data_IF_129798703827
#
_entry.id   IF_129798703827
#
_cell.length_a   1.000
_cell.length_b   1.000
_cell.length_c   1.000
_cell.angle_alpha   90.00
_cell.angle_beta   90.00
_cell.angle_gamma   90.00
#
_symmetry.space_group_name_H-M   'P 1'
#
loop_
_entity.id
_entity.type
_entity.pdbx_description
1 polymer ?
#
# COMPACT_ATOMS: atom_id res chain seq x y z
N UNK A 1 -0.99 16.40 3.19
CA UNK A 1 -1.10 15.69 1.89
C UNK A 1 -2.61 15.34 1.34
N UNK A 2 -2.61 16.01 0.12
CA UNK A 2 -4.08 16.16 -0.15
C UNK A 2 -4.33 15.86 -1.50
N UNK A 3 -5.49 15.25 -1.35
CA UNK A 3 -6.06 13.91 -2.14
C UNK A 3 -6.50 14.17 -3.29
N UNK A 4 -5.95 13.31 -4.54
CA UNK A 4 -5.98 14.07 -6.22
C UNK A 4 -6.73 12.79 -6.89
N UNK A 5 -7.41 13.15 -7.81
CA UNK A 5 -7.45 12.35 -8.87
C UNK A 5 -6.92 13.13 -10.28
N UNK A 6 -6.32 12.53 -11.00
CA UNK A 6 -5.97 12.61 -12.63
C UNK A 6 -7.37 12.16 -13.64
N UNK A 7 -7.95 12.40 -14.48
CA UNK A 7 -8.66 11.80 -14.85
C UNK A 7 -8.21 12.72 -16.71
N UNK A 8 -8.06 12.24 -17.51
CA UNK A 8 -7.67 12.09 -18.45
C UNK A 8 -8.83 11.63 -20.05
N UNK A 9 -9.28 12.04 -20.47
CA UNK A 9 -9.50 12.47 -22.17
C UNK A 9 -10.41 12.98 -22.62
N UNK A 10 -10.18 13.47 -23.97
CA UNK A 10 -10.85 13.69 -25.06
C UNK A 10 -11.52 15.00 -25.09
N UNK A 11 -10.38 16.05 -25.77
CA UNK A 11 -10.74 17.12 -26.81
C UNK A 11 -9.28 18.00 -27.16
N UNK A 12 -10.03 17.84 -28.46
CA UNK A 12 -8.59 18.37 -29.45
C UNK A 12 -8.17 19.64 -28.86
N UNK A 13 -6.88 20.01 -28.73
CA UNK A 13 -6.27 21.39 -28.81
C UNK A 13 -6.66 22.45 -29.91
N UNK A 14 -6.74 23.66 -29.57
CA UNK A 14 -6.67 25.18 -30.54
C UNK A 14 -5.62 25.13 -30.52
N UNK A 15 -5.07 25.40 -31.69
CA UNK A 15 -3.96 25.95 -32.18
C UNK A 15 -3.72 27.11 -31.73
N UNK A 16 -2.24 27.18 -31.29
CA UNK A 16 -1.39 28.55 -30.71
C UNK A 16 -0.50 29.01 -32.52
N UNK A 17 -0.36 30.23 -32.67
CA UNK A 17 0.31 31.04 -33.75
C UNK A 17 1.43 30.81 -34.14
N UNK A 18 1.63 30.67 -35.25
CA UNK A 18 3.05 30.03 -36.00
C UNK A 18 4.15 31.33 -35.50
N UNK A 19 5.19 31.40 -35.22
CA UNK A 19 6.25 32.06 -35.06
C UNK A 19 7.47 31.14 -36.03
N UNK A 20 7.68 32.16 -37.34
CA UNK A 20 8.21 31.75 -38.57
C UNK A 20 9.94 31.13 -37.93
N UNK A 21 10.77 30.46 -39.06
CA UNK A 21 11.85 30.10 -39.27
C UNK A 21 11.82 29.64 -40.54
N UNK A 22 11.89 30.50 -41.85
CA UNK A 22 12.56 29.85 -42.86
C UNK A 22 13.29 29.14 -42.87
N UNK A 23 13.07 28.09 -43.53
CA UNK A 23 14.30 27.63 -45.25
C UNK A 23 14.05 26.39 -45.97
N UNK A 24 13.66 26.92 -47.07
CA UNK A 24 13.46 25.64 -48.50
C UNK A 24 13.02 23.94 -48.25
N UNK A 25 12.65 23.83 -49.20
CA UNK A 25 12.30 23.86 -50.35
C UNK A 25 11.47 22.33 -51.27
N UNK A 26 10.91 22.35 -52.15
CA UNK A 26 10.91 21.42 -53.20
C UNK A 26 10.06 20.20 -52.89
N UNK A 27 8.88 19.47 -53.76
CA UNK A 27 9.41 18.21 -54.12
C UNK A 27 7.81 17.11 -54.39
N UNK A 28 6.87 16.68 -55.54
CA UNK A 28 5.88 15.97 -55.88
C UNK A 28 6.89 14.66 -55.93
N UNK A 29 6.23 13.07 -55.29
CA UNK A 29 6.76 12.08 -55.79
C UNK A 29 6.00 11.01 -55.38
N UNK A 30 5.38 10.35 -56.07
CA UNK A 30 4.97 9.16 -55.63
C UNK A 30 5.50 7.78 -55.54
N UNK A 31 4.86 6.89 -54.92
CA UNK A 31 5.06 5.42 -55.04
C UNK A 31 6.13 4.72 -53.89
N UNK A 32 5.72 3.69 -53.07
CA UNK A 32 6.47 2.08 -53.31
C UNK A 32 7.18 1.93 -51.82
N UNK A 33 6.48 0.65 -51.27
CA UNK A 33 6.35 -0.05 -50.00
C UNK A 33 8.22 -0.19 -49.71
N UNK A 34 8.26 0.22 -48.44
CA UNK A 34 9.53 -0.64 -47.97
C UNK A 34 9.46 -0.32 -46.28
N UNK A 35 9.65 -2.06 -45.84
CA UNK A 35 9.94 -2.33 -44.74
C UNK A 35 10.65 -1.76 -43.51
N UNK A 36 9.78 -0.76 -42.76
CA UNK A 36 10.77 -0.02 -41.87
C UNK A 36 11.00 -1.37 -40.74
N UNK A 37 12.24 -1.87 -40.85
CA UNK A 37 13.34 -2.29 -39.69
C UNK A 37 12.95 -1.36 -38.67
N UNK A 38 12.64 -2.38 -37.31
CA UNK A 38 12.69 -1.67 -36.04
C UNK A 38 14.12 -1.61 -35.82
N UNK A 39 14.22 -0.27 -35.18
CA UNK A 39 15.66 -0.55 -34.74
C UNK A 39 16.36 -1.02 -33.33
N UNK A 40 16.93 -1.51 -33.14
CA UNK A 40 17.05 -2.26 -31.40
C UNK A 40 16.86 -0.86 -30.46
N UNK A 41 15.51 -1.08 -29.73
CA UNK A 41 15.02 -0.71 -28.29
C UNK A 41 16.40 -0.76 -27.45
N UNK A 42 17.21 0.09 -27.14
CA UNK A 42 18.39 0.27 -26.06
C UNK A 42 17.61 -0.51 -25.04
N UNK A 43 18.76 -1.42 -24.35
CA UNK A 43 18.31 -1.74 -23.27
C UNK A 43 18.29 -0.79 -22.29
N UNK A 44 17.00 -0.94 -21.19
CA UNK A 44 17.12 -0.03 -19.69
C UNK A 44 18.01 0.21 -18.98
N UNK A 45 18.79 1.35 -19.22
CA UNK A 45 19.82 2.22 -18.30
C UNK A 45 19.15 1.95 -16.57
N UNK A 46 19.98 1.21 -16.32
CA UNK A 46 19.22 0.94 -14.71
C UNK A 46 19.62 2.26 -14.24
N UNK A 47 18.68 3.12 -13.49
CA UNK A 47 18.46 3.85 -12.84
C UNK A 47 19.49 4.54 -11.59
N UNK A 48 20.68 4.48 -11.33
CA UNK A 48 21.44 4.85 -10.17
C UNK A 48 21.09 4.72 -8.77
N UNK A 49 19.57 4.96 -8.71
CA UNK A 49 18.53 5.20 -7.55
C UNK A 49 18.37 3.72 -6.65
N UNK A 50 19.17 2.52 -7.33
CA UNK A 50 18.27 1.02 -6.49
C UNK A 50 19.50 0.16 -5.95
N UNK A 51 20.65 1.22 -5.34
CA UNK A 51 21.88 1.09 -4.98
C UNK A 51 21.66 0.54 -3.32
N UNK A 52 21.01 -0.01 -3.33
CA UNK A 52 21.32 -0.53 -1.19
C UNK A 52 22.39 -0.93 -1.58
N UNK A 53 23.27 -1.22 -0.12
CA UNK A 53 24.67 -1.16 -0.27
C UNK A 53 24.68 -3.02 0.17
N UNK A 54 25.47 -3.12 -0.81
CA UNK A 54 25.54 -4.81 -0.58
C UNK A 54 25.24 -5.44 0.29
N UNK A 55 26.14 -4.87 1.61
CA UNK A 55 26.00 -5.15 3.15
C UNK A 55 24.93 -5.22 3.59
N UNK A 56 24.02 -3.89 3.34
CA UNK A 56 22.45 -4.36 4.07
C UNK A 56 21.72 -5.62 3.73
N UNK A 57 22.08 -5.83 2.02
CA UNK A 57 21.46 -6.58 1.56
C UNK A 57 21.91 -7.91 1.82
N UNK A 58 23.54 -8.26 2.62
CA UNK A 58 24.13 -9.86 2.90
C UNK A 58 23.68 -9.57 4.18
N UNK A 59 23.86 -8.69 5.07
CA UNK A 59 22.84 -8.63 6.73
C UNK A 59 21.49 -8.81 6.67
N UNK A 60 20.78 -8.60 5.83
CA UNK A 60 19.17 -9.08 5.91
C UNK A 60 19.42 -10.40 5.90
N UNK A 61 20.20 -10.85 4.57
CA UNK A 61 19.84 -12.16 3.67
C UNK A 61 20.95 -13.99 5.15
N UNK A 62 21.79 -12.56 5.87
CA UNK A 62 22.80 -13.46 6.58
C UNK A 62 21.70 -13.84 7.96
N UNK A 63 20.30 -12.97 8.38
CA UNK A 63 19.57 -12.88 9.79
C UNK A 63 17.73 -13.75 9.30
N UNK A 64 17.45 -14.29 7.84
CA UNK A 64 16.33 -14.31 7.67
C UNK A 64 16.22 -15.51 7.41
N UNK A 65 15.95 -16.85 8.30
CA UNK A 65 15.72 -18.34 8.44
C UNK A 65 14.32 -18.47 7.23
N UNK A 66 14.03 -17.45 6.65
CA UNK A 66 13.08 -17.12 5.57
C UNK A 66 13.63 -18.17 4.32
N UNK A 67 14.61 -16.64 3.53
CA UNK A 67 15.60 -17.59 2.64
C UNK A 67 15.53 -19.18 2.20
N UNK A 68 16.34 -19.53 3.27
CA UNK A 68 16.68 -20.87 3.07
C UNK A 68 15.71 -22.04 3.41
N UNK A 69 14.36 -21.53 4.15
CA UNK A 69 13.30 -22.22 4.38
C UNK A 69 12.21 -22.17 2.91
N UNK A 70 12.08 -20.93 2.65
CA UNK A 70 10.91 -20.72 1.36
C UNK A 70 11.60 -21.01 0.05
N UNK A 71 12.82 -20.98 -0.32
CA UNK A 71 12.92 -20.97 -1.88
C UNK A 71 13.43 -22.47 -2.03
N UNK A 72 14.07 -23.46 -1.15
CA UNK A 72 14.05 -25.12 -1.32
C UNK A 72 12.41 -25.45 -1.32
N UNK A 73 11.61 -25.33 -0.88
CA UNK A 73 10.18 -25.89 -0.68
C UNK A 73 9.75 -25.10 -2.25
N UNK A 74 10.04 -24.16 -2.35
CA UNK A 74 9.19 -23.90 -3.64
C UNK A 74 9.87 -24.30 -5.04
N UNK A 75 11.08 -24.70 -4.61
CA UNK A 75 11.79 -25.49 -5.94
C UNK A 75 11.33 -26.66 -6.17
N UNK A 76 11.21 -27.94 -4.94
CA UNK A 76 10.46 -28.85 -4.71
C UNK A 76 8.85 -28.77 -5.22
N UNK A 77 8.20 -27.59 -5.24
CA UNK A 77 6.26 -27.64 -5.23
C UNK A 77 5.57 -28.67 -3.35
N UNK A 78 6.78 -27.72 -2.63
CA UNK A 78 6.22 -28.80 -1.15
C UNK A 78 4.89 -28.17 -0.63
N UNK A 79 4.81 -26.78 -1.24
CA UNK A 79 3.74 -25.83 -0.79
C UNK A 79 4.62 -25.10 0.46
N UNK A 80 3.46 -24.99 1.14
CA UNK A 80 3.39 -24.60 2.55
C UNK A 80 3.02 -23.10 2.96
N UNK A 81 2.46 -23.41 4.25
CA UNK A 81 1.87 -21.55 4.55
C UNK A 81 3.12 -20.98 5.83
N UNK A 82 3.44 -19.66 5.64
CA UNK A 82 4.07 -19.20 6.32
C UNK A 82 3.73 -18.02 7.06
N UNK A 83 4.04 -17.15 8.57
CA UNK A 83 3.75 -16.10 8.72
C UNK A 83 5.34 -15.43 8.66
N UNK A 84 5.73 -14.35 8.31
CA UNK A 84 7.03 -13.49 8.56
C UNK A 84 6.50 -12.25 9.66
N UNK A 85 7.32 -12.87 10.57
CA UNK A 85 6.80 -12.13 11.90
C UNK A 85 8.18 -10.98 11.76
N UNK A 86 7.84 -9.44 11.78
CA UNK A 86 9.04 -8.44 12.58
C UNK A 86 8.28 -7.35 12.39
N UNK A 87 9.18 -6.50 13.53
CA UNK A 87 8.93 -5.65 13.57
C UNK A 87 9.22 -3.76 12.64
N UNK A 88 8.81 -2.58 12.79
CA UNK A 88 8.84 -1.62 11.62
C UNK A 88 10.82 -1.75 11.63
N UNK A 89 11.26 -1.53 10.80
CA UNK A 89 12.96 -1.53 10.52
C UNK A 89 13.62 -2.81 10.30
N UNK A 90 13.08 -4.09 10.42
CA UNK A 90 13.70 -5.45 10.50
C UNK A 90 14.31 -5.83 9.10
N UNK A 91 13.42 -5.08 7.76
CA UNK A 91 13.74 -5.43 6.68
C UNK A 91 12.91 -6.27 5.90
N UNK A 92 11.53 -6.24 6.37
CA UNK A 92 10.80 -7.37 6.00
C UNK A 92 10.27 -6.92 4.40
N UNK A 93 10.36 -5.81 3.90
CA UNK A 93 10.43 -5.65 2.48
C UNK A 93 11.56 -5.67 1.73
N UNK A 94 12.55 -5.87 1.83
CA UNK A 94 13.76 -6.45 1.43
C UNK A 94 13.85 -7.57 0.95
N UNK A 95 13.50 -9.08 2.33
CA UNK A 95 12.95 -10.14 2.29
C UNK A 95 11.91 -10.49 1.17
N UNK A 96 11.09 -9.88 0.86
CA UNK A 96 9.65 -9.65 -0.33
C UNK A 96 10.57 -9.51 -1.94
N UNK A 97 11.44 -8.65 -1.84
CA UNK A 97 12.15 -8.12 -3.19
C UNK A 97 13.00 -9.30 -3.43
N UNK A 98 13.92 -10.00 -2.24
CA UNK A 98 14.31 -10.67 -2.63
C UNK A 98 14.02 -12.58 -3.05
N UNK A 99 13.26 -12.40 -2.53
CA UNK A 99 12.46 -13.49 -2.96
C UNK A 99 11.62 -13.55 -3.89
N UNK A 100 11.14 -12.21 -4.42
CA UNK A 100 10.43 -12.69 -5.62
C UNK A 100 11.71 -12.45 -6.62
N UNK A 101 12.88 -11.56 -6.59
CA UNK A 101 13.90 -11.60 -7.32
C UNK A 101 14.92 -12.76 -7.55
N UNK A 102 15.03 -13.89 -6.63
CA UNK A 102 14.96 -14.95 -6.77
C UNK A 102 14.54 -16.51 -7.34
N UNK A 103 13.11 -15.89 -7.48
CA UNK A 103 12.32 -17.16 -8.20
C UNK A 103 12.08 -16.77 -9.44
N UNK A 104 11.51 -15.19 -9.46
CA UNK A 104 11.47 -14.57 -11.01
C UNK A 104 12.93 -14.91 -11.82
N UNK A 105 14.32 -14.72 -11.18
CA UNK A 105 15.55 -14.79 -11.74
C UNK A 105 15.43 -16.28 -13.35
N UNK A 106 14.60 -17.21 -12.09
CA UNK A 106 14.47 -18.74 -13.06
C UNK A 106 13.66 -18.98 -13.89
N UNK A 107 12.44 -17.89 -14.00
CA UNK A 107 11.14 -17.85 -14.98
C UNK A 107 10.14 -17.96 -14.35
N UNK A 108 10.16 -18.38 -12.94
CA UNK A 108 9.17 -18.61 -11.76
C UNK A 108 8.22 -17.23 -11.77
N UNK A 109 7.13 -17.63 -11.70
CA UNK A 109 5.84 -16.53 -11.37
C UNK A 109 5.92 -16.86 -9.84
N UNK A 110 5.95 -15.01 -9.15
CA UNK A 110 5.55 -15.01 -7.74
C UNK A 110 4.68 -13.42 -7.81
N UNK A 111 3.44 -13.61 -7.04
CA UNK A 111 2.47 -12.76 -6.86
C UNK A 111 2.50 -12.43 -5.51
N UNK A 112 3.11 -11.09 -5.24
CA UNK A 112 3.37 -9.82 -4.55
C UNK A 112 1.49 -9.17 -4.15
N UNK A 113 1.39 -9.10 -2.94
CA UNK A 113 0.54 -8.36 -2.82
C UNK A 113 0.45 -7.34 -1.50
N UNK A 114 -0.39 -6.45 -1.22
CA UNK A 114 -0.39 -5.96 0.40
C UNK A 114 -1.48 -5.63 0.41
N UNK A 115 -1.70 -5.24 1.92
CA UNK A 115 -3.39 -4.83 2.21
C UNK A 115 -3.77 -3.44 1.77
N UNK A 116 -3.06 -2.73 2.11
CA UNK A 116 -3.60 -1.49 1.61
C UNK A 116 -2.75 -0.89 0.34
N UNK A 117 -3.18 0.05 0.23
CA UNK A 117 -2.91 0.71 -1.58
C UNK A 117 -1.04 1.38 -1.48
N UNK A 118 -1.38 1.95 -0.05
CA UNK A 118 0.39 2.62 -0.14
C UNK A 118 1.73 1.47 0.01
N UNK A 119 1.30 0.50 0.84
CA UNK A 119 2.00 -0.88 1.17
C UNK A 119 2.72 -1.37 0.02
N UNK A 120 0.92 -1.47 -1.05
CA UNK A 120 1.26 -1.99 -2.44
C UNK A 120 2.75 -1.49 -2.81
N UNK A 121 2.58 -0.39 -3.38
CA UNK A 121 3.53 0.81 -3.79
C UNK A 121 5.80 0.10 -3.50
N UNK A 122 5.59 -0.32 -2.17
CA UNK A 122 6.56 -1.11 -1.97
C UNK A 122 7.17 -2.52 -2.47
N UNK A 123 5.97 -3.71 -2.81
CA UNK A 123 6.27 -4.49 -3.39
C UNK A 123 6.37 -4.14 -4.96
N UNK A 124 6.83 -5.21 -5.41
CA UNK A 124 7.02 -5.74 -7.30
C UNK A 124 5.40 -6.06 -7.88
N UNK A 125 5.34 -4.97 -8.54
CA UNK A 125 4.00 -4.94 -9.07
C UNK A 125 2.47 -4.10 -8.30
N UNK A 126 2.46 -3.42 -7.76
CA UNK A 126 2.06 -2.32 -6.91
C UNK A 126 0.30 -2.78 -6.87
N UNK A 127 0.23 -4.15 -5.95
CA UNK A 127 -1.42 -4.47 -6.26
C UNK A 127 -1.60 -4.64 -4.73
N UNK A 128 -2.76 -4.45 -4.76
CA UNK A 128 -3.32 -4.95 -3.62
C UNK A 128 -4.33 -6.38 -3.01
N UNK A 129 -4.43 -7.33 -2.19
CA UNK A 129 -5.14 -8.00 -2.32
C UNK A 129 -6.21 -7.94 -3.05
N UNK A 130 -6.86 -7.50 -2.81
CA UNK A 130 -8.26 -7.17 -3.24
C UNK A 130 -8.04 -7.27 -4.67
N UNK A 131 -7.81 -6.40 -5.26
CA UNK A 131 -7.34 -5.98 -6.77
C UNK A 131 -6.67 -7.05 -7.36
N UNK A 132 -5.84 -7.47 -6.94
CA UNK A 132 -5.23 -8.97 -7.33
C UNK A 132 -6.11 -10.24 -7.41
N UNK A 133 -6.49 -10.47 -6.44
CA UNK A 133 -7.74 -11.95 -6.31
C UNK A 133 -8.70 -11.70 -6.09
N UNK A 134 -9.49 -10.45 -6.89
CA UNK A 134 -10.52 -9.95 -7.10
C UNK A 134 -11.40 -10.47 -5.41
N UNK A 135 -11.29 -10.09 -3.75
CA UNK A 135 -11.72 -10.37 -3.35
C UNK A 135 -13.09 -9.16 -2.96
N UNK A 136 -14.33 -10.07 -3.00
CA UNK A 136 -15.19 -9.41 -2.32
C UNK A 136 -14.90 -8.31 -1.09
N UNK A 137 -15.52 -6.60 -1.09
CA UNK A 137 -15.39 -6.08 -0.23
C UNK A 137 -16.76 -6.24 0.85
N UNK A 138 -17.72 -7.14 0.70
CA UNK A 138 -18.38 -7.62 1.68
C UNK A 138 -18.39 -8.91 1.56
N UNK A 139 -17.27 -9.61 3.03
CA UNK A 139 -16.86 -11.05 3.12
C UNK A 139 -18.10 -11.47 4.53
N UNK A 140 -18.14 -12.38 3.92
CA UNK A 140 -18.53 -13.83 5.32
C UNK A 140 -17.79 -15.10 5.28
N UNK A 141 -18.26 -15.77 6.21
CA UNK A 141 -17.33 -16.71 6.24
C UNK A 141 -17.40 -17.74 4.92
N UNK A 142 -18.77 -17.93 4.29
CA UNK A 142 -18.76 -18.52 3.29
C UNK A 142 -18.18 -18.20 1.86
N UNK A 143 -17.31 -16.59 2.18
CA UNK A 143 -16.62 -15.70 0.68
C UNK A 143 -15.87 -16.92 0.37
N UNK A 144 -16.05 -16.69 -1.51
CA UNK A 144 -14.89 -16.80 -2.60
C UNK A 144 -14.43 -15.54 -2.68
N UNK A 145 -12.95 -15.62 -3.64
CA UNK A 145 -12.55 -14.64 -4.70
C UNK A 145 -13.10 -14.85 -6.07
N UNK A 146 -13.57 -13.71 -6.60
CA UNK A 146 -14.50 -13.22 -8.09
C UNK A 146 -13.72 -13.88 -9.12
N UNK A 147 -12.58 -15.39 -8.87
CA UNK A 147 -12.13 -15.69 -9.83
C UNK A 147 -12.58 -16.63 -10.79
N UNK A 148 -12.93 -16.88 -11.71
CA UNK A 148 -13.71 -17.49 -12.83
C UNK A 148 -12.28 -18.76 -13.49
N UNK A 149 -12.58 -20.11 -12.85
CA UNK A 149 -11.65 -20.94 -13.93
C UNK A 149 -11.47 -21.04 -15.24
N UNK A 150 -10.22 -21.04 -15.79
CA UNK A 150 -10.27 -21.04 -17.79
C UNK A 150 -9.78 -18.96 -17.45
N UNK A 151 -9.99 -18.23 -16.74
CA UNK A 151 -9.65 -17.16 -17.05
C UNK A 151 -8.04 -16.53 -16.77
N UNK A 152 -7.46 -15.34 -17.35
CA UNK A 152 -5.96 -15.30 -17.74
C UNK A 152 -5.52 -14.87 -15.72
N UNK A 153 -6.15 -14.75 -15.01
CA UNK A 153 -6.03 -14.57 -13.78
C UNK A 153 -5.70 -16.17 -13.36
N UNK A 154 -6.80 -17.24 -13.11
CA UNK A 154 -6.96 -18.38 -12.96
C UNK A 154 -5.61 -19.00 -13.28
N UNK A 155 -5.55 -18.48 -14.23
CA UNK A 155 -4.40 -19.23 -14.99
C UNK A 155 -2.81 -18.85 -14.73
N UNK A 156 -3.01 -17.52 -14.36
CA UNK A 156 -1.39 -17.05 -13.51
C UNK A 156 -1.55 -17.29 -12.26
N UNK A 157 -2.41 -17.52 -11.57
CA UNK A 157 -2.88 -18.49 -10.17
C UNK A 157 -2.05 -20.00 -10.16
N UNK A 158 -2.47 -20.51 -11.26
CA UNK A 158 -1.91 -21.72 -11.14
C UNK A 158 -1.00 -22.34 -11.75
N UNK A 159 0.05 -21.06 -12.54
CA UNK A 159 1.30 -21.12 -12.66
C UNK A 159 2.29 -20.52 -11.58
N UNK A 160 1.68 -19.78 -10.94
CA UNK A 160 2.42 -18.77 -10.01
C UNK A 160 3.32 -19.65 -8.94
N UNK A 161 4.51 -19.69 -8.18
CA UNK A 161 4.93 -20.96 -7.26
C UNK A 161 4.99 -19.94 -5.81
N UNK A 162 5.05 -19.04 -5.79
CA UNK A 162 4.70 -18.45 -4.27
C UNK A 162 3.64 -17.00 -4.98
N UNK A 163 3.05 -16.54 -3.22
CA UNK A 163 1.84 -15.39 -2.91
C UNK A 163 2.88 -14.66 -1.84
N UNK A 164 2.93 -13.48 -2.05
CA UNK A 164 3.49 -12.50 -1.02
C UNK A 164 2.55 -12.11 -0.36
N UNK A 165 2.07 -11.91 0.93
CA UNK A 165 1.02 -11.37 0.91
C UNK A 165 1.83 -10.40 2.48
N UNK A 166 2.30 -8.95 2.12
CA UNK A 166 2.45 -7.83 3.24
C UNK A 166 1.21 -6.77 3.78
N UNK A 167 1.51 -6.55 5.12
CA UNK A 167 0.53 -5.64 6.13
C UNK A 167 -0.63 -6.82 6.29
N UNK A 168 -0.51 -8.19 6.35
CA UNK A 168 -1.50 -9.47 6.52
C UNK A 168 -2.59 -8.75 7.93
N UNK A 169 -1.85 -8.21 9.30
CA UNK A 169 -2.56 -7.95 10.37
C UNK A 169 -3.57 -7.15 10.33
N UNK A 170 -3.94 -6.15 9.40
CA UNK A 170 -4.85 -5.34 9.20
C UNK A 170 -6.43 -5.92 8.47
N UNK A 171 -5.45 -6.95 7.85
CA UNK A 171 -7.18 -7.93 7.13
C UNK A 171 -7.72 -8.51 8.26
N UNK A 172 -9.36 -8.45 7.91
CA UNK A 172 -10.42 -10.13 8.24
C UNK A 172 -9.64 -10.84 7.93
N UNK A 173 -10.08 -12.27 8.98
CA UNK A 173 -9.76 -13.60 8.30
C UNK A 173 -9.57 -13.73 7.14
N UNK A 174 -11.43 -13.80 6.86
CA UNK A 174 -12.50 -14.43 5.82
C UNK A 174 -11.65 -13.35 4.55
N UNK A 175 -10.93 -12.47 4.37
CA UNK A 175 -9.71 -12.44 3.17
C UNK A 175 -8.74 -13.75 2.53
N UNK A 176 -8.29 -14.40 3.46
CA UNK A 176 -7.42 -15.54 3.42
C UNK A 176 -7.91 -16.38 3.42
N UNK A 177 -9.43 -16.37 4.18
CA UNK A 177 -10.15 -17.66 3.86
C UNK A 177 -10.80 -17.90 2.28
N UNK A 178 -11.15 -16.71 2.22
CA UNK A 178 -12.01 -16.79 0.68
C UNK A 178 -11.02 -17.10 -0.35
N UNK A 179 -9.63 -16.36 -0.25
CA UNK A 179 -8.37 -16.93 -1.03
C UNK A 179 -8.29 -18.31 -1.07
N UNK A 180 -8.03 -19.29 0.09
CA UNK A 180 -7.26 -20.17 0.53
C UNK A 180 -9.13 -21.16 -0.46
N UNK A 181 -10.39 -20.94 -0.15
CA UNK A 181 -11.49 -21.67 -0.83
C UNK A 181 -11.22 -21.88 -2.25
N UNK A 182 -10.81 -20.34 -2.92
CA UNK A 182 -10.78 -20.24 -4.21
C UNK A 182 -9.13 -20.87 -4.72
N UNK A 183 -8.57 -20.74 -4.43
CA UNK A 183 -7.45 -21.55 -4.20
C UNK A 183 -7.26 -23.19 -4.86
N UNK A 184 -8.05 -23.41 -3.64
CA UNK A 184 -8.46 -25.30 -3.77
C UNK A 184 -9.33 -25.32 -4.41
N UNK A 185 -10.30 -24.46 -5.17
CA UNK A 185 -11.24 -25.34 -5.94
C UNK A 185 -10.46 -24.86 -7.35
N UNK A 186 -9.50 -23.86 -7.75
CA UNK A 186 -8.82 -23.78 -8.62
C UNK A 186 -7.91 -24.48 -8.99
N UNK A 187 -7.48 -25.06 -8.25
CA UNK A 187 -5.92 -26.21 -8.18
C UNK A 187 -6.20 -27.67 -7.87
N UNK A 188 -7.84 -27.95 -7.01
CA UNK A 188 -7.93 -29.51 -7.47
C UNK A 188 -7.65 -30.27 -8.66
N UNK A 189 -8.07 -29.15 -9.79
CA UNK A 189 -7.56 -29.55 -11.24
C UNK A 189 -6.88 -30.18 -12.06
N UNK A 190 -5.38 -29.76 -11.34
CA UNK A 190 -3.73 -30.05 -11.16
C UNK A 190 -3.30 -31.59 -10.28
N UNK A 191 -4.10 -31.21 -9.10
CA UNK A 191 -3.99 -32.26 -8.38
C UNK A 191 -5.33 -32.54 -7.07
N UNK A 192 -6.11 -33.63 -6.99
CA UNK A 192 -7.39 -33.82 -6.14
C UNK A 192 -6.75 -33.38 -5.03
N UNK A 193 -5.61 -33.88 -4.54
CA UNK A 193 -5.16 -33.44 -2.73
C UNK A 193 -5.38 -32.43 -2.31
N UNK A 194 -5.08 -31.50 -3.42
CA UNK A 194 -4.77 -29.72 -3.27
C UNK A 194 -6.20 -29.09 -2.57
N UNK A 195 -7.41 -29.94 -2.77
CA UNK A 195 -8.89 -29.79 -2.21
C UNK A 195 -8.42 -29.45 -0.35
N UNK A 196 -7.46 -30.22 0.02
CA UNK A 196 -7.38 -30.30 1.99
C UNK A 196 -6.33 -29.71 2.01
N UNK A 197 -5.97 -29.00 0.77
CA UNK A 197 -4.27 -28.45 1.59
C UNK A 197 -4.56 -26.99 1.54
N UNK A 198 -3.79 -26.32 2.78
CA UNK A 198 -4.15 -24.57 2.43
C UNK A 198 -3.90 -24.22 1.53
N UNK A 199 -4.41 -23.27 0.96
CA UNK A 199 -3.96 -22.52 0.03
C UNK A 199 -3.82 -23.19 -1.48
N UNK A 200 -4.61 -24.74 -1.57
CA UNK A 200 -4.47 -25.28 -2.81
C UNK A 200 -3.28 -26.34 -2.95
N UNK A 201 -1.82 -26.01 -1.73
CA UNK A 201 -1.00 -26.54 -1.89
C UNK A 201 -0.18 -25.04 -2.28
N UNK A 202 -0.26 -24.30 -2.63
CA UNK A 202 0.74 -23.08 -2.94
C UNK A 202 1.26 -22.72 -1.54
N UNK A 203 2.52 -22.20 -2.35
CA UNK A 203 3.70 -21.31 -0.80
C UNK A 203 2.39 -20.51 -1.14
N UNK A 204 2.56 -19.91 0.10
CA UNK A 204 1.66 -18.67 0.68
C UNK A 204 3.05 -17.86 2.26
N UNK A 205 3.26 -17.01 1.66
CA UNK A 205 3.91 -16.15 2.76
C UNK A 205 2.75 -14.66 3.00
N UNK A 206 2.94 -14.53 4.49
CA UNK A 206 2.11 -13.42 5.09
C UNK A 206 3.16 -13.08 6.17
N UNK A 207 3.04 -11.82 6.02
CA UNK A 207 4.13 -10.68 6.06
C UNK A 207 3.14 -9.30 7.13
N UNK A 208 3.63 -9.76 8.48
CA UNK A 208 3.41 -8.02 8.95
C UNK A 208 3.95 -8.26 10.54
N UNK A 209 3.54 -7.24 11.40
CA UNK A 209 3.67 -7.40 12.81
C UNK A 209 2.01 -7.06 13.55
N UNK A 210 1.70 -8.03 14.92
CA UNK A 210 0.80 -8.42 15.38
C UNK A 210 0.50 -6.77 16.50
N UNK A 211 1.16 -6.21 16.32
CA UNK A 211 1.90 -4.92 17.06
C UNK A 211 1.01 -3.72 16.38
N UNK A 212 0.98 -3.78 15.44
CA UNK A 212 0.46 -2.48 14.37
C UNK A 212 -1.31 -2.39 14.34
N UNK A 213 -1.82 -2.03 13.43
CA UNK A 213 -3.07 -2.30 13.11
C UNK A 213 -3.63 -3.08 12.71
N UNK A 214 -4.73 -4.01 13.84
CA UNK A 214 -5.43 -4.90 13.75
C UNK A 214 -6.56 -4.76 12.54
N UNK A 215 -7.30 -5.44 12.14
CA UNK A 215 -8.55 -5.47 11.52
C UNK A 215 -9.90 -4.41 12.11
N UNK A 216 -10.08 -3.37 11.24
CA UNK A 216 -10.78 -2.27 11.68
C UNK A 216 -12.24 -2.83 11.87
N UNK A 217 -12.99 -3.25 12.79
CA UNK A 217 -14.22 -3.89 12.92
C UNK A 217 -15.37 -2.66 13.74
N UNK A 218 -16.22 -1.88 12.53
CA UNK A 218 -17.22 -1.02 13.23
C UNK A 218 -17.79 -1.43 14.27
N UNK A 219 -17.69 -0.13 15.78
CA UNK A 219 -18.42 -0.63 16.83
C UNK A 219 -18.42 -2.03 17.45
N UNK A 220 -17.39 -2.70 16.96
CA UNK A 220 -16.69 -4.39 17.37
C UNK A 220 -16.17 -3.83 19.10
N UNK A 221 -16.38 -4.69 19.41
CA UNK A 221 -14.99 -5.21 20.91
C UNK A 221 -13.85 -5.68 20.77
N UNK A 222 -13.25 -5.94 21.61
CA UNK A 222 -11.74 -6.42 21.51
C UNK A 222 -11.73 -7.82 21.11
N UNK A 223 -12.62 -8.65 21.43
CA UNK A 223 -12.93 -10.17 21.23
C UNK A 223 -13.33 -10.02 20.17
N UNK A 224 -14.53 -9.26 19.52
CA UNK A 224 -14.42 -8.95 17.72
C UNK A 224 -13.34 -9.27 16.84
N UNK A 225 -12.38 -7.99 17.32
CA UNK A 225 -10.86 -7.63 16.77
C UNK A 225 -9.73 -8.97 16.62
N UNK A 226 -9.90 -9.49 17.53
CA UNK A 226 -9.47 -10.68 17.96
C UNK A 226 -10.03 -11.95 17.24
N UNK A 227 -11.33 -12.21 16.76
CA UNK A 227 -11.91 -13.25 16.59
C UNK A 227 -11.91 -13.02 14.51
N UNK A 228 -11.92 -11.98 14.46
CA UNK A 228 -11.40 -11.20 13.20
C UNK A 228 -9.99 -11.29 12.64
N UNK A 229 -9.39 -11.51 13.48
CA UNK A 229 -7.64 -11.67 12.82
C UNK A 229 -7.70 -13.14 12.75
N UNK A 230 -6.41 -13.13 12.00
CA UNK A 230 -5.53 -14.41 11.21
C UNK A 230 -5.35 -15.99 11.80
N UNK A 231 -5.35 -15.18 13.29
CA UNK A 231 -5.41 -16.51 14.36
C UNK A 231 -6.31 -17.04 14.89
N UNK A 232 -7.54 -16.53 14.48
CA UNK A 232 -8.55 -17.36 14.72
C UNK A 232 -9.31 -17.51 13.48
N UNK A 233 -8.37 -18.29 12.51
CA UNK A 233 -8.73 -18.90 11.36
C UNK A 233 -8.43 -20.42 11.16
N UNK A 234 -9.38 -21.23 10.49
CA UNK A 234 -8.81 -22.39 10.51
C UNK A 234 -7.25 -22.26 9.49
N UNK A 235 -7.21 -22.09 9.11
CA UNK A 235 -5.84 -21.72 8.40
C UNK A 235 -4.71 -21.71 9.47
N UNK A 236 -4.78 -21.12 11.23
CA UNK A 236 -3.76 -20.79 11.69
C UNK A 236 -2.80 -21.78 12.18
N UNK A 237 -3.31 -22.79 12.49
CA UNK A 237 -2.90 -24.25 12.61
C UNK A 237 -1.38 -24.74 11.75
N UNK A 238 -2.05 -24.41 10.40
CA UNK A 238 -0.93 -24.60 9.42
C UNK A 238 -0.01 -23.99 8.92
N UNK A 239 0.30 -22.72 9.39
CA UNK A 239 1.05 -21.91 9.59
C UNK A 239 2.34 -21.59 10.33
N UNK A 240 3.59 -22.01 9.67
CA UNK A 240 5.03 -21.80 9.96
C UNK A 240 5.31 -20.32 10.54
N UNK A 241 5.61 -20.49 11.36
CA UNK A 241 5.83 -18.76 12.26
C UNK A 241 7.45 -18.61 11.93
N UNK A 242 8.00 -17.91 11.06
CA UNK A 242 9.36 -17.17 10.70
C UNK A 242 9.10 -15.82 11.33
N UNK A 243 10.40 -15.51 12.22
CA UNK A 243 10.56 -13.74 12.78
C UNK A 243 11.81 -13.50 12.52
N UNK A 244 11.43 -11.90 12.46
CA UNK A 244 12.94 -10.84 11.96
C UNK A 244 12.91 -10.02 13.18
N UNK A 245 13.96 -10.31 14.02
CA UNK A 245 14.32 -9.76 15.42
C UNK A 245 14.93 -9.04 15.52
N UNK A 246 15.89 -8.22 14.29
CA UNK A 246 17.29 -7.08 14.60
C UNK A 246 16.36 -5.90 13.73
N UNK A 247 16.48 -4.92 14.04
CA UNK A 247 16.08 -3.74 12.98
C UNK A 247 17.47 -3.35 12.36
N UNK A 248 17.37 -3.53 11.47
CA UNK A 248 17.97 -3.18 10.24
C UNK A 248 18.39 -1.76 9.85
N UNK A 249 17.19 -0.53 10.11
CA UNK A 249 17.09 0.62 9.89
C UNK A 249 17.68 1.37 10.74
N UNK A 250 18.20 0.85 12.17
CA UNK A 250 19.17 1.30 13.24
C UNK A 250 20.35 1.49 12.95
N UNK A 251 20.67 0.28 12.26
CA UNK A 251 22.19 -0.55 12.24
C UNK A 251 23.05 0.36 11.19
N UNK A 252 22.28 1.40 9.95
CA UNK A 252 22.97 2.33 8.89
C UNK A 252 24.14 3.08 9.23
N UNK A 253 25.26 2.48 9.82
CA UNK A 253 26.46 3.45 9.18
C UNK A 253 26.42 5.09 9.98
N UNK A 254 25.84 5.09 11.36
CA UNK A 254 26.00 6.08 12.33
C UNK A 254 27.01 5.30 13.38
N UNK A 255 28.07 6.15 13.79
CA UNK A 255 28.82 6.20 14.80
C UNK A 255 28.62 7.01 15.52
N UNK A 256 28.27 7.12 16.43
CA UNK A 256 28.03 7.99 17.42
C UNK A 256 26.98 8.20 18.15
N UNK A 257 26.71 9.49 19.59
CA UNK A 257 25.64 9.25 20.77
C UNK A 257 24.35 9.15 20.43
N UNK A 258 23.94 9.71 19.02
CA UNK A 258 22.81 9.00 18.41
C UNK A 258 22.09 7.74 18.26
N UNK A 259 23.25 6.85 18.28
CA UNK A 259 22.81 5.65 18.19
C UNK A 259 22.17 4.86 19.41
N UNK A 260 22.93 5.52 20.35
CA UNK A 260 22.29 4.79 22.15
C UNK A 260 20.75 5.49 22.00
N UNK A 261 20.54 6.67 21.99
CA UNK A 261 19.25 7.15 21.61
C UNK A 261 18.16 6.62 20.73
N UNK A 262 18.84 6.56 19.48
CA UNK A 262 17.53 5.45 18.78
C UNK A 262 17.49 4.22 19.34
N UNK A 263 18.64 3.75 19.86
CA UNK A 263 18.20 2.37 20.48
C UNK A 263 17.10 2.34 21.50
N UNK A 264 17.51 3.03 22.13
CA UNK A 264 16.43 3.29 23.87
C UNK A 264 15.11 3.54 23.22
N UNK A 265 15.14 4.55 22.14
CA UNK A 265 13.65 4.77 21.50
C UNK A 265 13.19 3.50 20.99
N UNK A 266 13.59 3.03 20.18
CA UNK A 266 13.51 1.51 19.55
C UNK A 266 12.63 0.51 20.53
N UNK A 267 13.69 0.48 22.21
CA UNK A 267 13.34 -0.70 22.83
C UNK A 267 12.36 -0.11 23.62
N UNK A 268 12.23 1.55 23.56
CA UNK A 268 10.54 1.66 24.22
C UNK A 268 9.27 1.64 23.62
N UNK A 269 9.29 1.87 22.33
CA UNK A 269 8.54 1.35 20.84
C UNK A 269 8.03 -0.21 21.10
N UNK A 270 8.80 -0.96 21.11
CA UNK A 270 8.85 -2.34 20.91
C UNK A 270 8.35 -2.66 22.17
N UNK A 271 8.55 -2.48 23.90
CA UNK A 271 7.96 -2.30 25.22
C UNK A 271 6.36 -2.05 25.31
N UNK A 272 6.42 -1.08 24.32
CA UNK A 272 4.87 -0.20 24.15
C UNK A 272 4.07 -1.12 23.25
N UNK A 273 4.70 -1.64 22.41
CA UNK A 273 3.91 -2.24 21.44
C UNK A 273 4.01 -4.52 22.41
N UNK A 274 4.75 -4.13 23.15
CA UNK A 274 4.55 -5.72 23.65
C UNK A 274 3.96 -5.94 24.81
N UNK A 275 3.34 -4.29 25.48
CA UNK A 275 2.10 -4.45 26.71
C UNK A 275 2.95 -4.44 27.87
N UNK A 276 4.44 -3.94 27.74
CA UNK A 276 5.16 -4.34 28.69
C UNK A 276 5.77 -2.96 29.34
N UNK A 277 5.26 -1.89 28.80
CA UNK A 277 4.69 -0.23 28.94
C UNK A 277 3.70 0.01 28.84
N UNK A 278 2.86 0.88 30.15
CA UNK A 278 1.11 1.04 30.32
C UNK A 278 0.81 0.62 31.42
N UNK A 279 1.03 1.19 32.32
CA UNK A 279 -0.30 1.12 33.64
C UNK A 279 -1.66 1.01 33.52
N UNK A 280 -2.44 0.53 34.23
CA UNK A 280 -3.85 0.07 33.88
C UNK A 280 -4.06 0.76 35.03
N UNK A 281 -4.62 1.89 35.24
CA UNK A 281 -5.16 2.62 36.41
C UNK A 281 -6.23 2.56 36.27
N UNK A 282 -7.01 2.64 34.97
CA UNK A 282 -8.85 2.68 35.14
C UNK A 282 -9.59 1.40 33.80
N UNK A 283 -8.34 0.40 33.41
CA UNK A 283 -8.84 -0.33 32.39
C UNK A 283 -8.58 0.38 30.87
N UNK A 284 -7.86 1.48 31.04
CA UNK A 284 -7.28 2.27 29.92
C UNK A 284 -6.08 2.25 30.43
N UNK A 285 -4.63 1.80 29.81
CA UNK A 285 -3.09 1.48 29.37
C UNK A 285 -3.35 3.04 29.03
N UNK A 286 -2.42 3.84 29.92
CA UNK A 286 -1.95 4.71 29.63
C UNK A 286 -0.27 4.79 29.66
N UNK A 287 0.30 5.34 29.01
CA UNK A 287 1.65 5.28 28.24
C UNK A 287 2.12 6.79 28.17
N UNK A 288 3.32 7.27 29.47
CA UNK A 288 4.00 8.13 29.17
C UNK A 288 5.26 8.20 27.90
N UNK A 289 4.76 9.36 27.13
CA UNK A 289 5.31 9.83 26.23
C UNK A 289 6.65 10.65 26.34
N UNK A 290 8.03 10.35 26.01
CA UNK A 290 9.15 11.31 26.47
C UNK A 290 9.12 12.48 25.88
N UNK A 291 9.80 13.30 27.05
CA UNK A 291 9.28 15.32 26.45
C UNK A 291 10.22 15.57 25.45
N UNK A 292 10.92 14.83 25.32
CA UNK A 292 11.57 15.59 24.00
C UNK A 292 10.54 15.56 22.98
N UNK A 293 9.69 14.64 22.61
CA UNK A 293 8.97 14.56 21.21
C UNK A 293 7.24 14.79 21.44
N UNK A 294 7.38 15.40 23.03
CA UNK A 294 5.59 16.33 23.25
C UNK A 294 5.90 17.91 22.60
N UNK A 295 5.39 18.38 22.10
CA UNK A 295 4.69 19.53 22.08
C UNK A 295 3.60 20.51 23.14
N UNK A 296 4.71 20.97 24.16
CA UNK A 296 4.24 20.75 25.32
C UNK A 296 3.29 21.84 25.73
N UNK A 297 3.15 23.16 25.18
CA UNK A 297 2.07 24.39 25.14
C UNK A 297 1.44 24.67 23.92
N UNK A 298 0.17 24.92 23.10
CA UNK A 298 0.22 25.55 21.92
C UNK A 298 -1.41 26.24 22.57
N UNK A 299 -1.11 27.36 22.25
CA UNK A 299 -3.14 27.69 21.98
C UNK A 299 -3.69 27.42 20.89
N UNK A 300 -2.99 27.08 19.45
CA UNK A 300 -3.76 26.49 18.35
C UNK A 300 -3.08 24.98 18.15
N UNK A 301 -3.37 24.05 17.99
CA UNK A 301 -2.49 23.06 18.17
C UNK A 301 -2.44 22.50 17.04
N UNK A 302 -3.27 23.15 15.42
CA UNK A 302 -2.90 23.06 14.35
C UNK A 302 -1.92 23.93 13.99
N UNK A 303 -2.07 25.08 14.38
CA UNK A 303 -0.74 25.58 13.97
C UNK A 303 0.88 25.20 14.80
N UNK A 304 0.57 24.80 15.81
CA UNK A 304 1.96 24.51 16.51
C UNK A 304 2.60 22.99 15.51
N UNK A 305 1.59 22.04 15.27
CA UNK A 305 2.19 20.60 15.02
C UNK A 305 2.46 20.89 13.38
N UNK A 306 2.16 21.55 12.58
CA UNK A 306 2.42 22.45 11.61
C UNK A 306 3.54 23.29 11.53
N UNK A 307 4.02 24.27 12.37
CA UNK A 307 5.23 24.79 12.35
C UNK A 307 6.64 24.18 12.81
N UNK A 308 5.89 23.20 13.85
CA UNK A 308 7.45 22.20 14.59
C UNK A 308 7.49 21.14 13.65
N UNK A 309 6.47 20.70 12.58
CA UNK A 309 6.97 19.90 11.63
C UNK A 309 7.42 20.27 10.45
N UNK A 310 7.14 21.85 10.31
CA UNK A 310 7.46 22.69 8.57
C UNK A 310 7.63 24.08 8.90
N UNK A 311 8.80 23.80 10.05
CA UNK A 311 9.12 25.27 9.92
C UNK A 311 9.69 25.71 8.78
N UNK A 312 8.98 27.63 8.56
CA UNK A 312 9.52 28.05 7.17
C UNK A 312 8.67 27.49 6.21
N UNK A 313 7.49 27.40 6.44
CA UNK A 313 6.40 26.44 5.58
C UNK A 313 6.08 27.43 4.62
N UNK A 314 5.90 28.40 4.41
CA UNK A 314 5.79 29.77 3.16
C UNK A 314 6.72 30.21 2.42
N UNK A 315 8.23 29.85 2.87
CA UNK A 315 9.02 30.44 2.46
C UNK A 315 9.61 28.82 1.60
N UNK A 316 9.56 27.64 2.03
CA UNK A 316 9.69 26.50 1.48
C UNK A 316 8.70 25.60 0.83
N UNK A 317 7.77 26.34 0.25
CA UNK A 317 6.77 25.22 0.16
C UNK A 317 6.66 24.79 -1.53
N UNK A 318 7.81 25.43 -1.76
CA UNK A 318 8.21 25.17 -3.59
C UNK A 318 8.98 24.21 -3.60
N UNK A 319 9.89 24.20 -2.79
CA UNK A 319 11.15 22.73 -2.00
C UNK A 319 11.00 21.80 -2.27
N UNK A 320 11.04 20.44 -2.88
CA UNK A 320 10.49 19.06 -3.37
C UNK A 320 11.22 18.50 -2.18
N UNK A 321 12.83 18.36 -2.14
CA UNK A 321 13.50 17.96 -1.16
C UNK A 321 12.62 18.33 0.23
N UNK A 322 12.83 19.71 1.05
CA UNK A 322 12.09 20.02 2.12
C UNK A 322 10.99 19.28 1.81
N UNK A 323 9.58 19.19 1.82
CA UNK A 323 8.61 18.73 1.80
C UNK A 323 8.78 17.19 1.41
N UNK A 324 9.07 16.51 0.88
CA UNK A 324 9.42 14.79 0.96
C UNK A 324 10.24 14.66 2.22
N UNK A 325 10.90 15.04 2.96
CA UNK A 325 11.34 14.73 4.48
C UNK A 325 10.36 14.44 5.08
N UNK A 326 9.15 15.28 4.96
CA UNK A 326 8.25 15.77 6.29
C UNK A 326 6.63 15.07 6.26
N UNK A 327 6.34 14.60 7.06
CA UNK A 327 5.23 14.19 7.18
C UNK A 327 4.30 14.57 8.30
N UNK A 328 2.94 14.93 8.66
CA UNK A 328 1.95 15.19 9.67
C UNK A 328 1.18 13.93 9.61
N UNK A 329 1.22 12.81 10.91
CA UNK A 329 0.34 11.64 11.17
C UNK A 329 -0.94 12.32 12.11
N UNK A 330 -2.19 11.71 11.73
CA UNK A 330 -3.31 12.00 12.49
C UNK A 330 -3.94 10.70 13.00
N UNK A 331 -4.50 10.52 14.11
CA UNK A 331 -5.68 9.24 13.99
C UNK A 331 -7.14 9.44 13.63
N UNK A 332 -7.77 10.33 13.11
CA UNK A 332 -9.03 10.58 12.15
C UNK A 332 -8.45 11.40 11.20
N UNK A 333 -9.68 10.83 10.26
CA UNK A 333 -9.71 11.52 8.71
C UNK A 333 -9.94 13.16 8.59
N UNK A 334 -11.08 13.45 9.70
CA UNK A 334 -11.18 14.65 9.67
C UNK A 334 -9.89 15.35 10.53
N UNK A 335 -9.04 15.52 11.47
CA UNK A 335 -8.13 16.03 11.51
C UNK A 335 -6.98 15.87 10.61
N UNK A 336 -6.91 15.01 9.76
CA UNK A 336 -5.97 14.86 8.55
C UNK A 336 -6.39 16.25 7.71
N UNK A 337 -8.03 16.41 7.30
CA UNK A 337 -8.62 17.06 6.59
C UNK A 337 -8.41 18.62 7.21
N UNK A 338 -8.74 19.20 8.41
CA UNK A 338 -8.31 20.21 9.09
C UNK A 338 -6.87 20.52 8.39
N UNK A 339 -5.89 19.90 9.22
CA UNK A 339 -4.75 19.90 9.08
C UNK A 339 -4.02 19.99 7.98
N UNK A 340 -4.79 19.87 6.49
CA UNK A 340 -4.60 19.98 5.22
C UNK A 340 -4.74 21.08 4.40
N UNK A 341 -6.18 21.50 5.20
CA UNK A 341 -6.71 22.53 4.96
C UNK A 341 -6.02 23.73 4.96
N UNK A 342 -5.57 23.87 6.59
CA UNK A 342 -4.53 24.69 7.40
C UNK A 342 -3.42 25.02 6.06
N UNK A 343 -3.06 23.74 5.82
CA UNK A 343 -1.66 24.05 4.91
C UNK A 343 -1.66 24.41 3.47
N UNK A 344 -2.88 24.62 2.75
CA UNK A 344 -3.28 24.93 1.73
C UNK A 344 -3.65 26.15 1.41
N UNK A 345 -4.33 27.01 3.12
CA UNK A 345 -4.42 28.44 3.27
C UNK A 345 -2.90 29.21 3.20
N UNK A 346 -2.40 28.55 4.48
CA UNK A 346 -0.39 28.89 4.39
C UNK A 346 -0.01 29.20 2.81
N UNK A 347 -0.14 28.64 2.30
CA UNK A 347 0.20 28.34 0.88
C UNK A 347 -0.03 29.55 -0.14
N UNK A 348 0.48 30.33 -0.09
CA UNK A 348 0.16 31.66 -1.26
C UNK A 348 -0.06 30.92 -3.04
N UNK A 349 0.18 29.82 -3.37
CA UNK A 349 0.61 30.26 -4.50
C UNK A 349 -0.93 29.87 -5.59
N UNK A 350 -0.91 29.87 -6.44
CA UNK A 350 -2.31 29.94 -7.36
C UNK A 350 -3.03 28.20 -7.03
N UNK A 351 -4.24 28.57 -6.63
CA UNK A 351 -5.04 27.60 -6.67
C UNK A 351 -6.10 27.38 -7.40
N UNK A 352 -6.62 25.82 -8.02
CA UNK A 352 -7.80 25.18 -8.49
C UNK A 352 -8.38 24.48 -8.38
N UNK A 353 -9.43 24.66 -7.82
CA UNK A 353 -11.00 23.96 -7.26
C UNK A 353 -11.44 22.76 -8.50
N UNK A 354 -11.28 21.61 -8.11
CA UNK A 354 -12.17 20.40 -9.07
C UNK A 354 -13.20 20.19 -8.49
N UNK A 355 -14.58 20.19 -8.96
CA UNK A 355 -15.57 19.78 -8.51
C UNK A 355 -16.26 17.99 -8.62
N UNK A 356 -16.23 16.94 -7.85
CA UNK A 356 -17.16 15.94 -8.53
C UNK A 356 -18.68 17.01 -9.13
N UNK A 357 -18.65 15.31 -10.18
CA UNK A 357 -19.63 15.45 -10.95
C UNK A 357 -20.71 14.13 -10.20
N UNK A 358 -21.46 13.94 -9.30
CA UNK A 358 -21.97 13.06 -8.70
C UNK A 358 -23.55 12.52 -9.04
N UNK A 359 -23.87 11.58 -9.38
CA UNK A 359 -25.06 10.90 -9.89
C UNK A 359 -25.90 9.17 -9.11
N UNK A 360 -26.94 9.60 -9.28
CA UNK A 360 -27.63 8.22 -8.67
C UNK A 360 -27.48 7.22 -9.23
N UNK A 361 -27.31 5.61 -9.08
CA UNK A 361 -27.26 4.73 -10.20
C UNK A 361 -28.33 4.11 -9.84
N UNK A 362 -29.56 3.94 -10.99
CA UNK A 362 -30.91 3.62 -11.41
C UNK A 362 -31.07 2.35 -11.06
N UNK A 363 -30.11 1.27 -10.80
CA UNK A 363 -29.99 0.00 -10.89
C UNK A 363 -30.83 -0.63 -9.88
N UNK A 364 -30.89 -0.33 -8.66
CA UNK A 364 -31.70 -1.06 -7.48
C UNK A 364 -33.24 -0.38 -7.98
N UNK A 365 -33.82 -1.27 -8.18
CA UNK A 365 -35.70 -1.24 -8.68
C UNK A 365 -36.41 -0.67 -7.47
N UNK A 366 -36.03 -0.46 -6.17
CA UNK A 366 -36.25 -0.58 -4.83
C UNK A 366 -36.47 1.38 -4.63
N UNK A 367 -36.27 1.99 -5.29
CA UNK A 367 -35.89 3.62 -5.00
C UNK A 367 -36.95 4.68 -5.76
N UNK A 368 -37.98 4.20 -6.43
CA UNK A 368 -38.79 5.27 -6.84
C UNK A 368 -39.30 5.94 -5.80
N UNK A 369 -39.14 5.84 -4.52
CA UNK A 369 -39.99 6.71 -3.36
C UNK A 369 -38.71 7.78 -3.16
N UNK A 370 -38.00 7.62 -3.17
CA UNK A 370 -36.82 8.74 -2.51
C UNK A 370 -35.87 9.68 -3.37
N UNK A 371 -36.05 9.57 -4.93
CA UNK A 371 -35.44 10.10 -6.01
C UNK A 371 -35.64 12.10 -5.63
N UNK A 372 -36.62 11.95 -4.63
CA UNK A 372 -36.75 13.61 -4.44
C UNK A 372 -35.60 14.39 -2.76
N UNK A 373 -35.30 13.03 -2.41
CA UNK A 373 -34.57 13.06 -1.07
C UNK A 373 -32.88 13.48 -1.34
N UNK A 374 -32.97 12.90 -2.68
CA UNK A 374 -31.12 12.89 -3.55
C UNK A 374 -31.00 13.94 -4.14
N UNK A 375 -31.00 15.47 -3.86
CA UNK A 375 -30.92 16.47 -4.50
C UNK A 375 -29.48 16.79 -5.11
N UNK A 376 -28.70 17.45 -5.86
CA UNK A 376 -27.39 17.14 -5.79
C UNK A 376 -26.34 18.03 -4.81
N UNK A 377 -27.44 19.02 -4.20
CA UNK A 377 -26.41 19.94 -3.01
C UNK A 377 -26.47 18.41 -1.83
N UNK A 378 -27.12 17.46 -1.30
CA UNK A 378 -27.40 16.23 -0.54
C UNK A 378 -26.21 15.93 -0.92
N UNK A 379 -26.11 15.61 -2.60
CA UNK A 379 -25.24 13.98 -2.79
C UNK A 379 -23.19 15.43 -2.79
N UNK A 380 -23.49 16.70 -2.90
CA UNK A 380 -22.23 17.13 -2.72
C UNK A 380 -21.87 17.27 -0.86
N UNK A 381 -22.72 17.09 0.11
CA UNK A 381 -22.38 16.55 1.43
C UNK A 381 -21.78 15.38 1.73
N UNK A 382 -21.91 14.21 1.03
CA UNK A 382 -21.44 12.87 1.31
C UNK A 382 -19.94 12.61 0.87
N UNK A 383 -19.65 12.50 1.96
CA UNK A 383 -17.77 12.25 2.19
C UNK A 383 -18.25 10.85 2.65
N UNK A 384 -17.19 10.15 1.54
CA UNK A 384 -16.81 8.73 1.35
C UNK A 384 -15.69 8.46 1.52
N UNK A 385 -15.04 7.42 2.24
CA UNK A 385 -13.81 6.53 2.70
C UNK A 385 -13.16 6.08 1.04
N UNK A 386 -11.85 6.83 0.74
CA UNK A 386 -10.96 6.35 -0.93
C UNK A 386 -11.60 7.21 -1.86
N UNK A 387 -12.75 7.76 -1.77
CA UNK A 387 -12.77 9.00 -3.12
C UNK A 387 -12.53 10.49 -2.04
N UNK A 388 -12.35 11.52 -3.01
CA UNK A 388 -11.97 12.99 -2.58
C UNK A 388 -13.69 13.40 -2.58
N UNK A 389 -13.99 14.41 -1.51
CA UNK A 389 -14.71 15.15 -1.35
C UNK A 389 -15.53 16.20 -2.54
N UNK A 390 -16.56 16.34 -3.16
CA UNK A 390 -16.75 17.20 -3.93
C UNK A 390 -16.30 18.29 -4.61
N UNK A 391 -15.62 19.00 -3.65
CA UNK A 391 -14.64 20.28 -4.01
C UNK A 391 -13.22 20.04 -3.20
N UNK A 392 -12.37 19.79 -4.20
CA UNK A 392 -11.21 19.25 -4.22
C UNK A 392 -10.22 20.57 -4.87
N UNK A 393 -10.06 21.34 -3.93
CA UNK A 393 -8.85 22.73 -3.64
C UNK A 393 -7.01 22.49 -3.60
N UNK A 394 -6.88 22.59 -5.03
CA UNK A 394 -5.20 21.97 -5.44
C UNK A 394 -4.49 23.84 -5.37
N UNK A 395 -3.21 23.45 -5.13
CA UNK A 395 -2.23 24.90 -5.22
C UNK A 395 -0.84 23.94 -5.66
N UNK A 396 -0.59 24.77 -6.21
CA UNK A 396 1.11 24.59 -6.84
C UNK A 396 1.76 24.40 -5.77
N UNK A 397 2.66 22.67 -5.83
CA UNK A 397 3.96 22.23 -5.13
C UNK A 397 3.51 21.91 -3.76
N UNK A 398 1.77 21.54 -3.95
CA UNK A 398 1.12 20.48 -2.72
C UNK A 398 1.96 19.37 -3.31
N UNK A 399 2.22 18.31 -1.98
CA UNK A 399 1.99 16.98 -2.19
C UNK A 399 0.91 16.53 -2.09
N UNK A 400 0.58 15.90 -2.92
CA UNK A 400 -0.35 14.89 -3.26
C UNK A 400 -0.20 13.01 -3.40
N UNK A 401 -1.52 12.69 -2.75
CA UNK A 401 -1.41 10.88 -2.40
C UNK A 401 -2.42 10.60 -3.74
N UNK A 402 -2.26 9.80 -4.66
CA UNK A 402 -3.30 8.89 -5.52
C UNK A 402 -3.89 8.01 -4.82
N UNK A 403 -5.21 8.08 -5.14
CA UNK A 403 -5.94 6.99 -4.02
C UNK A 403 -6.49 5.82 -5.27
N UNK A 404 -6.49 5.75 -6.24
CA UNK A 404 -6.31 4.86 -7.38
C UNK A 404 -5.05 4.75 -7.97
N UNK A 405 -5.36 3.13 -8.80
CA UNK A 405 -4.25 2.94 -9.31
C UNK A 405 -4.57 3.19 -10.89
N UNK A 406 -3.66 3.80 -11.38
CA UNK A 406 -4.49 4.40 -13.34
C UNK A 406 -4.38 3.68 -14.24
N UNK A 407 -3.12 2.18 -13.57
CA UNK A 407 -3.01 1.40 -14.79
C UNK A 407 -3.51 0.24 -14.76
N UNK A 408 -5.01 0.54 -14.85
CA UNK A 408 -5.87 -0.80 -15.09
C UNK A 408 -6.29 -1.11 -16.10
#
# INVERSE_FOLDING_TARGET
>A
MVRTRATGRGGRPPVPPVVATRDRGCGRGHGRGRATRAAPADPPTASDQDQIPIMDALIALAQAPVVPIVIPGVNENKGGFFFLYGFGGTGKTFIWRTLASAIRSRGDIVLTVASSGIASLLLPGDRTAHSRFVIPLNLTEDSTCNIKQGTPLANLIVKAKLIIWDEEPMMHKYCFEALDKTLRDILRFKDTSNLERPFGGKTVILGGDFRQILPVIPKGTRQDIVNASLNSSYLWPYCQLLTLTKNMRLQGNEIGPHVDELRDFSDWILAIGDGMIGSSVDGNEKVQIPDDLLIKESVDPISAIVESTYPDFTRCCNDIGYLQQRVILAPTLDMVESINQYMILLNHNSEKSYLSSDTICSSDQTYSALEHVHTPEFLNTIKCSGVPNHALTLKVSVPVMLLRNIDR
#
